data_IF_536017929179
#
_entry.id   IF_536017929179
#
_cell.length_a   1.000
_cell.length_b   1.000
_cell.length_c   1.000
_cell.angle_alpha   90.00
_cell.angle_beta   90.00
_cell.angle_gamma   90.00
#
_symmetry.space_group_name_H-M   'P 1'
#
loop_
_entity.id
_entity.type
_entity.pdbx_description
1 polymer ?
#
# COMPACT_ATOMS: atom_id res chain seq x y z
N UNK A 1 1.88 50.04 -4.67
CA UNK A 1 2.62 49.00 -3.50
C UNK A 1 1.37 48.54 -2.26
N UNK A 2 0.02 49.17 -1.98
CA UNK A 2 -0.76 48.84 -1.33
C UNK A 2 -1.55 47.18 -1.92
N UNK A 3 -1.28 47.00 -3.37
CA UNK A 3 -1.54 45.66 -4.15
C UNK A 3 -0.81 44.57 -3.31
N UNK A 4 0.23 45.26 -3.34
CA UNK A 4 1.59 43.75 -3.39
C UNK A 4 1.49 43.71 -2.14
N UNK A 5 1.48 44.63 -1.04
CA UNK A 5 1.72 44.60 0.25
C UNK A 5 0.26 43.40 1.07
N UNK A 6 -0.58 43.85 0.21
CA UNK A 6 -2.03 42.65 0.55
C UNK A 6 -1.34 41.31 0.08
N UNK A 7 -0.93 41.07 -1.01
CA UNK A 7 -1.08 40.01 -1.55
C UNK A 7 0.78 38.97 -0.70
N UNK A 8 1.64 39.84 -0.23
CA UNK A 8 2.20 39.12 0.86
C UNK A 8 1.74 38.91 2.43
N UNK A 9 0.78 39.46 2.82
CA UNK A 9 -0.21 39.40 4.10
C UNK A 9 -0.94 38.01 3.72
N UNK A 10 -1.27 38.09 2.67
CA UNK A 10 -2.07 36.77 1.95
C UNK A 10 -1.53 35.62 2.17
N UNK A 11 -0.40 35.87 1.45
CA UNK A 11 0.93 34.77 1.38
C UNK A 11 1.34 34.11 2.76
N UNK A 12 1.70 35.14 3.51
CA UNK A 12 2.32 34.58 4.67
C UNK A 12 1.13 34.08 5.54
N UNK A 13 -0.24 34.64 5.62
CA UNK A 13 -1.27 33.94 6.41
C UNK A 13 -1.18 32.29 5.94
N UNK A 14 -1.33 32.36 4.49
CA UNK A 14 -1.18 30.91 3.84
C UNK A 14 -0.52 30.02 4.45
N UNK A 15 0.87 30.24 4.33
CA UNK A 15 2.06 29.60 4.47
C UNK A 15 1.91 29.38 6.25
N UNK A 16 1.66 30.65 6.92
CA UNK A 16 1.48 30.06 8.23
C UNK A 16 0.49 28.87 8.58
N UNK A 17 -0.78 29.16 7.93
CA UNK A 17 -1.80 28.20 7.85
C UNK A 17 -1.42 26.59 7.54
N UNK A 18 -0.79 26.22 6.39
CA UNK A 18 0.22 25.36 6.28
C UNK A 18 1.03 24.80 7.13
N UNK A 19 1.52 25.63 7.88
CA UNK A 19 2.96 25.13 8.87
C UNK A 19 2.09 24.48 9.99
N UNK A 20 0.43 25.01 10.50
CA UNK A 20 0.14 24.65 11.67
C UNK A 20 -0.87 23.15 10.89
N UNK A 21 -0.82 23.01 9.74
CA UNK A 21 -1.10 21.65 9.14
C UNK A 21 -0.23 20.59 9.47
N UNK A 22 1.07 20.80 9.18
CA UNK A 22 2.38 20.33 9.16
C UNK A 22 2.49 19.73 10.85
N UNK A 23 2.08 20.90 11.45
CA UNK A 23 2.72 20.43 12.67
C UNK A 23 1.56 19.81 13.62
N UNK A 24 0.54 19.40 12.66
CA UNK A 24 -0.55 18.62 13.48
C UNK A 24 -0.67 17.48 12.64
N UNK A 25 0.35 17.15 11.63
CA UNK A 25 -0.02 16.02 10.57
C UNK A 25 -0.50 14.99 10.83
N UNK A 26 -0.25 14.37 12.03
CA UNK A 26 -0.33 12.76 13.18
C UNK A 26 -1.74 12.79 12.85
N UNK A 27 -2.40 14.01 13.45
CA UNK A 27 -4.21 14.20 13.62
C UNK A 27 -4.85 12.98 12.95
N UNK A 28 -4.68 13.32 10.96
CA UNK A 28 -5.63 12.84 10.40
C UNK A 28 -5.59 10.95 10.44
N UNK A 29 -4.27 10.93 10.34
CA UNK A 29 -3.85 9.17 10.06
C UNK A 29 -4.58 8.34 11.85
N UNK A 30 -4.20 9.06 12.95
CA UNK A 30 -4.52 8.46 14.11
C UNK A 30 -6.55 8.31 14.39
N UNK A 31 -6.98 9.57 14.22
CA UNK A 31 -8.27 9.56 13.60
C UNK A 31 -8.56 8.88 12.96
N UNK A 32 -8.05 8.49 11.63
CA UNK A 32 -8.51 7.11 10.50
C UNK A 32 -8.20 6.15 11.36
N UNK A 33 -7.28 6.03 11.54
CA UNK A 33 -7.22 4.71 12.66
C UNK A 33 -8.34 4.04 13.42
N UNK A 34 -8.41 5.46 14.35
CA UNK A 34 -9.64 5.22 15.45
C UNK A 34 -10.97 4.90 14.51
N UNK A 35 -11.23 5.61 13.03
CA UNK A 35 -12.65 5.31 12.54
C UNK A 35 -12.59 3.95 11.84
N UNK A 36 -11.80 3.25 11.69
CA UNK A 36 -11.73 1.85 10.78
C UNK A 36 -11.83 0.97 12.36
N UNK A 37 -10.84 1.34 13.19
CA UNK A 37 -11.35 0.40 14.54
C UNK A 37 -12.47 -0.04 14.89
N UNK A 38 -13.13 1.22 15.11
CA UNK A 38 -14.35 0.97 15.63
C UNK A 38 -15.32 0.89 14.57
N UNK A 39 -15.31 0.85 13.19
CA UNK A 39 -16.35 0.31 11.96
C UNK A 39 -16.57 1.50 11.77
N UNK A 40 -16.49 2.76 12.24
CA UNK A 40 -17.60 4.02 11.74
C UNK A 40 -18.03 4.34 10.44
N UNK A 41 -16.68 3.69 9.47
CA UNK A 41 -16.71 3.90 7.90
C UNK A 41 -18.06 2.94 7.39
N UNK A 42 -17.85 1.82 7.63
CA UNK A 42 -18.92 0.91 7.26
C UNK A 42 -19.86 0.80 7.74
N UNK A 43 -20.28 1.47 9.12
CA UNK A 43 -21.19 2.09 9.52
C UNK A 43 -22.12 3.00 8.78
N UNK A 44 -21.05 4.07 7.86
CA UNK A 44 -21.64 5.41 7.46
C UNK A 44 -22.10 5.04 5.76
N UNK A 45 -21.31 3.87 5.43
CA UNK A 45 -21.51 3.46 3.90
C UNK A 45 -22.75 2.41 3.83
N UNK A 46 -23.07 1.86 4.86
CA UNK A 46 -24.17 0.57 5.33
C UNK A 46 -25.37 1.82 5.13
N UNK A 47 -25.55 2.63 6.51
CA UNK A 47 -26.81 3.61 6.85
C UNK A 47 -26.87 4.54 5.63
N UNK A 48 -25.94 4.57 4.34
CA UNK A 48 -26.25 5.91 3.27
C UNK A 48 -26.51 4.68 2.26
N UNK A 49 -26.76 3.26 2.41
CA UNK A 49 -26.86 2.72 1.09
C UNK A 49 -26.04 2.57 0.08
N UNK A 50 -24.75 2.50 0.99
CA UNK A 50 -23.27 2.37 -0.32
C UNK A 50 -22.52 3.20 -0.31
N UNK A 51 -21.17 3.13 -0.57
CA UNK A 51 -19.96 3.67 -0.78
C UNK A 51 -20.41 5.50 -1.35
N UNK A 52 -21.40 5.02 -2.64
CA UNK A 52 -21.44 6.63 -3.13
C UNK A 52 -22.59 7.25 -2.63
N UNK A 53 -22.98 6.54 -0.92
CA UNK A 53 -24.45 7.19 -1.38
C UNK A 53 -24.70 9.09 -0.25
N UNK A 54 -25.49 9.68 0.23
CA UNK A 54 -25.45 10.74 0.69
C UNK A 54 -25.82 10.78 2.48
N UNK A 55 -25.29 11.86 2.82
CA UNK A 55 -24.93 12.22 4.53
C UNK A 55 -26.85 12.02 4.75
N UNK A 56 -26.62 10.93 5.76
CA UNK A 56 -28.25 10.62 6.51
C UNK A 56 -27.81 10.43 8.06
N UNK A 57 -26.82 10.01 8.24
CA UNK A 57 -26.54 9.63 9.84
C UNK A 57 -25.55 11.27 10.33
N UNK A 58 -26.69 11.10 11.87
CA UNK A 58 -25.68 12.06 12.82
C UNK A 58 -25.34 11.28 13.82
N UNK A 59 -23.89 11.90 14.43
CA UNK A 59 -22.80 11.22 15.18
C UNK A 59 -23.68 10.35 16.44
N UNK A 60 -24.52 10.97 16.78
CA UNK A 60 -25.75 9.89 17.72
C UNK A 60 -26.09 8.58 17.06
N UNK A 61 -26.60 8.75 15.59
CA UNK A 61 -26.86 7.65 15.23
C UNK A 61 -25.87 6.65 14.63
N UNK A 62 -24.63 7.25 14.55
CA UNK A 62 -23.43 6.69 14.58
C UNK A 62 -22.64 5.39 15.89
N UNK A 63 -23.30 6.51 16.85
CA UNK A 63 -22.47 6.07 17.97
C UNK A 63 -23.61 5.01 18.82
N UNK A 64 -24.71 5.18 18.61
CA UNK A 64 -26.03 3.75 18.60
C UNK A 64 -25.79 2.48 17.98
N UNK A 65 -24.84 2.56 16.98
CA UNK A 65 -24.01 1.31 16.48
C UNK A 65 -23.03 0.48 17.38
N UNK A 66 -22.14 1.62 18.29
CA UNK A 66 -21.13 0.99 18.65
C UNK A 66 -21.46 0.40 20.03
N UNK A 67 -20.74 -0.72 20.44
CA UNK A 67 -21.08 -0.89 21.75
C UNK A 67 -20.20 -0.41 22.72
N UNK A 68 -20.48 0.48 23.45
CA UNK A 68 -20.45 1.63 24.27
C UNK A 68 -21.11 1.45 25.07
N UNK A 69 -20.69 2.25 26.46
CA UNK A 69 -21.53 2.58 27.60
C UNK A 69 -20.86 4.01 28.07
N UNK A 70 -20.47 5.03 27.03
CA UNK A 70 -19.98 6.55 26.91
C UNK A 70 -20.93 7.06 27.05
N UNK A 71 -21.21 8.03 27.68
CA UNK A 71 -22.81 9.48 27.04
C UNK A 71 -21.79 10.41 26.22
N UNK A 72 -20.78 10.20 26.53
CA UNK A 72 -19.82 11.21 25.67
C UNK A 72 -19.66 11.17 24.01
N UNK A 73 -19.96 9.58 23.79
CA UNK A 73 -19.07 9.02 22.71
C UNK A 73 -20.00 9.65 21.52
N UNK A 74 -20.96 10.55 21.23
CA UNK A 74 -21.44 11.11 19.78
C UNK A 74 -20.97 12.37 19.87
N UNK A 75 -20.55 12.66 21.00
CA UNK A 75 -19.94 14.49 21.09
C UNK A 75 -18.35 14.08 20.46
N UNK A 76 -17.76 13.01 20.45
CA UNK A 76 -16.81 12.61 20.65
C UNK A 76 -16.68 12.11 19.11
N UNK A 77 -17.41 11.56 18.74
CA UNK A 77 -17.59 10.67 17.49
C UNK A 77 -17.83 12.43 16.40
N UNK A 78 -18.90 12.90 16.75
CA UNK A 78 -18.97 14.15 16.22
C UNK A 78 -17.87 14.86 15.63
N UNK A 79 -16.24 15.19 16.65
CA UNK A 79 -15.35 16.01 16.53
C UNK A 79 -14.72 15.33 15.60
N UNK A 80 -14.27 13.49 15.59
CA UNK A 80 -13.69 12.81 14.66
C UNK A 80 -13.96 12.84 13.13
N UNK A 81 -15.69 13.00 13.09
CA UNK A 81 -16.39 12.94 11.91
C UNK A 81 -16.04 14.04 10.93
N UNK A 82 -16.29 15.54 11.97
CA UNK A 82 -15.74 16.79 11.53
C UNK A 82 -14.18 17.15 10.72
N UNK A 83 -13.32 15.94 11.45
CA UNK A 83 -12.12 16.04 10.74
C UNK A 83 -11.89 15.48 9.64
N UNK A 84 -12.68 13.88 9.77
CA UNK A 84 -12.22 13.36 8.38
C UNK A 84 -13.40 13.77 7.12
N UNK A 85 -14.45 14.76 7.53
CA UNK A 85 -14.78 15.48 6.76
C UNK A 85 -14.36 16.74 5.60
N UNK A 86 -13.55 17.40 6.89
CA UNK A 86 -12.53 18.34 6.46
C UNK A 86 -11.64 18.07 5.44
N UNK A 87 -10.92 16.74 5.38
CA UNK A 87 -10.26 15.79 4.26
C UNK A 87 -10.75 14.79 3.75
N UNK A 88 -12.27 15.41 3.08
CA UNK A 88 -12.96 14.16 2.29
C UNK A 88 -12.79 12.92 2.39
N UNK A 89 -12.47 12.30 3.22
CA UNK A 89 -12.57 11.16 4.01
C UNK A 89 -14.28 10.36 4.21
N UNK A 90 -15.20 11.48 4.58
CA UNK A 90 -16.60 11.24 4.31
C UNK A 90 -17.03 12.52 3.84
N UNK A 91 -18.44 12.55 3.80
CA UNK A 91 -19.50 13.72 3.38
C UNK A 91 -19.71 14.36 4.70
N UNK A 92 -20.10 15.92 4.92
CA UNK A 92 -20.95 16.08 5.94
C UNK A 92 -21.71 16.98 5.40
N UNK A 93 -23.14 16.91 5.29
CA UNK A 93 -24.56 18.09 5.09
C UNK A 93 -24.72 18.90 6.66
N UNK A 94 -24.87 20.16 6.61
CA UNK A 94 -25.11 20.80 7.47
C UNK A 94 -26.16 21.30 7.38
N UNK A 95 -27.43 21.89 8.43
CA UNK A 95 -28.92 21.90 8.63
C UNK A 95 -28.39 22.95 9.75
N UNK A 96 -28.59 24.37 9.06
CA UNK A 96 -28.96 25.46 10.54
C UNK A 96 -29.86 25.85 10.66
N UNK A 97 -30.65 25.65 11.52
CA UNK A 97 -31.89 25.94 12.01
C UNK A 97 -31.62 26.86 13.42
N UNK A 98 -32.64 26.27 14.46
CA UNK A 98 -32.28 26.84 15.90
C UNK A 98 -30.88 26.23 16.06
N UNK A 99 -30.87 24.78 15.90
CA UNK A 99 -29.69 24.19 16.33
C UNK A 99 -28.67 23.60 14.81
N UNK A 100 -27.61 23.54 14.93
CA UNK A 100 -26.18 22.58 14.17
C UNK A 100 -27.08 21.76 14.01
N UNK A 101 -27.27 21.15 13.15
CA UNK A 101 -27.52 19.50 12.24
C UNK A 101 -26.59 19.20 11.63
N UNK A 102 -25.38 18.15 11.54
CA UNK A 102 -24.68 17.44 10.93
C UNK A 102 -25.18 16.12 10.76
N UNK A 103 -24.91 15.44 9.11
CA UNK A 103 -25.51 14.77 8.73
C UNK A 103 -24.20 14.10 8.03
N UNK A 104 -23.71 12.86 8.70
CA UNK A 104 -22.30 11.89 7.67
C UNK A 104 -22.65 11.06 7.00
N UNK A 105 -21.74 11.01 5.84
CA UNK A 105 -22.09 10.03 4.95
C UNK A 105 -20.34 9.61 4.32
N UNK A 106 -20.44 9.02 3.64
CA UNK A 106 -19.57 8.38 2.52
C UNK A 106 -19.67 9.15 2.23
N UNK A 107 -17.45 9.69 1.79
CA UNK A 107 -16.64 10.51 0.48
C UNK A 107 -16.31 8.96 -0.70
N UNK A 108 -15.92 9.30 -1.86
CA UNK A 108 -15.98 8.00 -2.85
C UNK A 108 -14.14 7.26 -2.30
N UNK A 109 -13.87 7.63 -1.92
CA UNK A 109 -12.24 6.56 -0.62
C UNK A 109 -13.03 5.58 0.18
N UNK A 110 -14.38 6.22 0.61
CA UNK A 110 -14.62 4.72 1.16
C UNK A 110 -15.06 3.66 0.63
N UNK A 111 -15.02 3.71 -0.42
CA UNK A 111 -15.14 2.63 -1.44
C UNK A 111 -13.56 1.70 -1.21
N UNK A 112 -12.77 2.04 -0.81
CA UNK A 112 -11.18 1.79 -1.05
C UNK A 112 -11.43 1.32 0.53
N UNK A 113 -11.62 1.97 2.05
CA UNK A 113 -11.66 1.77 3.10
C UNK A 113 -12.35 1.26 3.86
N UNK A 114 -13.37 0.47 3.40
CA UNK A 114 -14.60 -0.23 3.56
C UNK A 114 -14.30 -1.75 2.60
N UNK A 115 -14.83 -2.86 3.27
CA UNK A 115 -14.83 -4.17 2.76
C UNK A 115 -15.34 -3.91 1.53
N UNK A 116 -15.27 -4.74 -0.10
CA UNK A 116 -15.82 -4.77 -0.95
C UNK A 116 -16.26 -6.06 -1.33
N UNK A 117 -16.86 -6.48 -2.26
CA UNK A 117 -17.33 -7.94 -2.82
C UNK A 117 -16.24 -8.80 -2.11
N UNK A 118 -14.90 -9.06 -2.22
CA UNK A 118 -14.04 -10.16 -1.79
C UNK A 118 -13.47 -9.79 -0.92
N UNK A 119 -14.64 -8.73 0.28
CA UNK A 119 -14.00 -8.80 1.85
C UNK A 119 -13.02 -8.60 1.82
N UNK A 120 -12.70 -7.41 1.13
CA UNK A 120 -10.96 -6.63 0.91
C UNK A 120 -11.15 -5.41 1.26
N UNK A 121 -10.21 -4.36 1.90
CA UNK A 121 -9.86 -3.22 1.77
C UNK A 121 -8.62 -2.70 2.35
N UNK A 122 -8.48 -1.21 1.58
CA UNK A 122 -7.48 -0.75 1.75
C UNK A 122 -7.29 -0.21 3.59
N UNK A 123 -8.39 -0.58 4.35
CA UNK A 123 -7.75 -0.24 5.99
C UNK A 123 -7.16 -1.26 6.56
N UNK A 124 -7.09 -2.40 6.08
CA UNK A 124 -6.48 -3.48 6.47
C UNK A 124 -4.57 -2.63 6.27
N UNK A 125 -4.59 -2.68 5.52
CA UNK A 125 -3.11 -1.55 5.11
C UNK A 125 -2.79 -0.32 6.23
N UNK A 126 -3.74 0.28 6.23
CA UNK A 126 -3.97 1.33 6.92
C UNK A 126 -3.80 1.09 8.85
N UNK A 127 -4.59 0.14 8.52
CA UNK A 127 -4.41 -0.31 10.05
C UNK A 127 -2.78 -1.42 10.66
N UNK A 128 -2.10 -1.58 9.29
CA UNK A 128 -0.87 -2.07 9.32
C UNK A 128 0.07 -1.23 9.70
N UNK A 129 0.14 -0.16 8.43
CA UNK A 129 0.72 0.99 8.63
C UNK A 129 0.93 2.15 10.18
N UNK A 130 -0.13 2.54 10.38
CA UNK A 130 -0.47 3.06 11.89
C UNK A 130 -0.34 1.94 13.05
N UNK A 131 0.09 1.15 13.24
CA UNK A 131 0.64 -0.24 14.32
C UNK A 131 1.74 0.66 15.12
N UNK A 132 1.49 0.67 16.84
CA UNK A 132 2.32 0.99 16.96
C UNK A 132 3.87 0.43 16.77
N UNK A 133 4.14 -0.54 16.79
CA UNK A 133 5.49 -1.10 16.53
C UNK A 133 6.01 -0.77 15.05
N UNK A 134 5.73 -0.01 14.02
CA UNK A 134 5.84 0.59 12.60
C UNK A 134 6.10 1.27 13.14
N UNK A 135 5.34 2.37 13.77
CA UNK A 135 5.43 4.13 13.95
C UNK A 135 6.49 4.34 14.96
N UNK A 136 7.06 3.32 15.82
CA UNK A 136 7.77 3.55 16.58
C UNK A 136 9.27 3.67 15.81
N UNK A 137 9.73 3.19 14.43
CA UNK A 137 10.54 3.49 13.90
C UNK A 137 11.00 4.66 13.70
N UNK A 138 9.84 5.52 13.34
CA UNK A 138 9.94 6.59 12.72
C UNK A 138 10.60 7.93 13.51
N UNK A 139 11.00 7.37 14.81
CA UNK A 139 11.41 8.46 15.52
C UNK A 139 13.41 7.86 15.63
N UNK A 140 13.48 7.45 15.00
CA UNK A 140 14.55 7.07 14.66
C UNK A 140 15.48 7.50 13.43
N UNK A 141 13.98 8.23 12.35
CA UNK A 141 14.62 8.89 11.10
C UNK A 141 15.83 9.34 11.19
N UNK A 142 15.84 10.85 12.31
CA UNK A 142 17.03 11.56 12.51
C UNK A 142 18.26 10.71 12.55
N UNK A 143 18.48 9.53 13.43
CA UNK A 143 19.65 9.05 13.83
C UNK A 143 19.94 8.33 12.85
N UNK A 144 19.13 7.65 11.98
CA UNK A 144 19.36 6.84 10.55
C UNK A 144 20.19 7.91 9.21
N UNK A 145 20.34 9.24 9.17
CA UNK A 145 20.36 9.94 8.48
C UNK A 145 21.96 10.49 8.57
N UNK A 146 22.22 10.52 10.43
CA UNK A 146 23.36 10.87 10.90
C UNK A 146 24.55 9.94 10.80
N UNK A 147 23.84 8.55 11.17
CA UNK A 147 25.00 7.23 11.60
C UNK A 147 24.25 6.55 10.48
N UNK A 148 24.04 6.00 9.85
CA UNK A 148 23.46 5.11 8.81
C UNK A 148 22.78 3.96 9.64
N UNK A 149 22.36 2.87 8.59
CA UNK A 149 21.56 2.02 9.48
C UNK A 149 20.06 1.86 8.54
N UNK A 150 19.14 1.19 9.61
CA UNK A 150 17.80 1.33 8.67
C UNK A 150 16.61 1.76 10.18
N UNK A 151 16.05 2.26 10.47
CA UNK A 151 15.00 2.82 11.45
C UNK A 151 14.51 1.66 12.07
N UNK A 152 13.98 0.66 11.62
CA UNK A 152 13.73 -0.23 12.11
C UNK A 152 14.21 -1.25 12.98
N UNK A 153 15.79 -1.30 12.54
CA UNK A 153 16.60 -2.00 13.29
C UNK A 153 17.17 -1.34 14.35
N UNK A 154 17.08 0.03 14.11
CA UNK A 154 17.71 0.51 15.68
C UNK A 154 16.24 0.62 17.07
N UNK A 155 15.26 0.89 16.32
CA UNK A 155 14.03 0.88 17.33
C UNK A 155 14.00 -0.70 18.02
N UNK A 156 14.30 -2.00 17.53
CA UNK A 156 14.32 -3.04 17.63
C UNK A 156 15.08 -4.03 18.09
N UNK A 157 16.15 -3.35 16.93
CA UNK A 157 17.85 -4.02 17.55
C UNK A 157 17.92 -5.54 16.54
N UNK A 158 16.30 -5.55 15.03
CA UNK A 158 16.42 -6.62 14.07
C UNK A 158 15.36 -6.64 12.93
N UNK A 159 15.47 -6.63 11.99
CA UNK A 159 15.21 -6.62 10.77
C UNK A 159 13.52 -6.58 10.92
N UNK A 160 12.49 -5.70 10.31
CA UNK A 160 11.26 -5.66 10.47
C UNK A 160 10.67 -7.07 9.71
N UNK A 161 11.61 -8.02 8.93
CA UNK A 161 10.89 -9.39 8.91
C UNK A 161 11.39 -9.93 9.89
N UNK A 162 12.87 -10.12 10.39
CA UNK A 162 12.97 -10.97 12.10
C UNK A 162 12.08 -10.51 12.72
N UNK A 163 11.50 -9.24 12.84
CA UNK A 163 10.40 -9.05 14.03
C UNK A 163 9.28 -9.63 14.01
N UNK A 164 8.75 -9.65 12.43
CA UNK A 164 7.62 -9.69 11.70
C UNK A 164 7.65 -11.58 12.43
N UNK A 165 8.45 -12.38 12.19
CA UNK A 165 8.70 -13.44 12.37
C UNK A 165 8.69 -14.09 13.51
N UNK A 166 8.62 -13.16 14.82
CA UNK A 166 8.94 -13.28 16.30
C UNK A 166 7.78 -12.97 17.05
N UNK A 167 6.75 -11.88 16.43
CA UNK A 167 5.54 -11.26 16.72
C UNK A 167 4.42 -11.76 16.25
N UNK A 168 3.64 -12.87 16.60
CA UNK A 168 2.03 -13.10 16.18
C UNK A 168 1.24 -12.41 15.70
N UNK A 169 0.90 -11.39 16.39
CA UNK A 169 0.10 -10.34 15.92
C UNK A 169 0.65 -9.45 15.12
N UNK A 170 1.96 -9.16 15.07
CA UNK A 170 2.32 -8.35 14.09
C UNK A 170 2.21 -8.79 13.00
N UNK A 171 2.86 -10.32 12.76
CA UNK A 171 2.34 -11.06 11.60
C UNK A 171 0.82 -11.02 10.88
N UNK A 172 -0.10 -11.49 11.35
CA UNK A 172 -1.32 -11.46 11.15
C UNK A 172 -1.72 -10.32 10.61
N UNK A 173 -1.34 -8.74 11.42
CA UNK A 173 -1.56 -7.94 10.85
C UNK A 173 -0.94 -7.45 9.77
N UNK A 174 0.27 -7.87 9.43
CA UNK A 174 1.05 -7.79 7.58
C UNK A 174 0.48 -8.66 6.80
N UNK A 175 0.43 -10.04 7.37
CA UNK A 175 -0.10 -10.84 6.43
C UNK A 175 -1.74 -10.58 6.01
N UNK A 176 -2.51 -9.86 6.48
CA UNK A 176 -4.12 -8.74 6.11
C UNK A 176 -3.41 -8.25 5.59
N UNK A 177 -2.60 -6.70 5.91
CA UNK A 177 -2.36 -6.04 5.13
C UNK A 177 -2.08 -6.41 3.78
N UNK A 178 -0.90 -7.19 3.36
CA UNK A 178 -0.67 -7.49 2.51
C UNK A 178 -1.71 -8.21 1.47
N UNK A 179 -2.43 -9.35 1.85
CA UNK A 179 -3.15 -10.27 1.57
C UNK A 179 -4.14 -9.24 0.34
N UNK A 180 -4.55 -8.32 1.38
CA UNK A 180 -5.94 -7.41 0.88
C UNK A 180 -5.32 -6.24 0.51
N UNK A 181 -3.62 -5.65 0.25
CA UNK A 181 -3.56 -5.23 -1.25
C UNK A 181 -3.24 -5.79 -2.31
N UNK A 182 -2.94 -7.17 -2.14
CA UNK A 182 -2.63 -8.03 -3.19
C UNK A 182 -3.79 -8.44 -4.24
N UNK A 183 -4.72 -8.63 -3.17
CA UNK A 183 -5.90 -9.08 -4.18
C UNK A 183 -6.61 -7.71 -5.10
N UNK A 184 -6.62 -6.38 -4.08
CA UNK A 184 -7.29 -4.97 -4.65
C UNK A 184 -6.19 -4.94 -6.01
N UNK A 185 -4.64 -5.15 -5.92
CA UNK A 185 -3.68 -4.46 -6.99
C UNK A 185 -3.66 -5.37 -8.29
N UNK A 186 -3.63 -6.83 -7.73
CA UNK A 186 -3.57 -8.18 -8.65
C UNK A 186 -5.47 -8.07 -9.89
N UNK A 187 -6.36 -7.85 -9.00
CA UNK A 187 -7.43 -7.08 -9.62
C UNK A 187 -7.66 -6.22 -10.52
N UNK A 188 -7.05 -4.87 -10.44
CA UNK A 188 -6.47 -3.79 -11.37
C UNK A 188 -5.74 -4.21 -12.43
N UNK A 189 -4.35 -4.69 -12.03
CA UNK A 189 -3.43 -5.16 -13.04
C UNK A 189 -3.88 -6.40 -14.08
N UNK A 190 -5.32 -7.43 -14.05
CA UNK A 190 -5.80 -8.08 -14.33
C UNK A 190 -6.45 -7.20 -15.16
N UNK A 191 -7.44 -6.45 -15.00
CA UNK A 191 -7.84 -5.50 -15.72
C UNK A 191 -7.17 -4.72 -16.84
N UNK A 192 -6.19 -4.55 -16.89
CA UNK A 192 -5.30 -3.17 -17.69
C UNK A 192 -3.94 -3.87 -18.52
N UNK A 193 -3.40 -4.75 -17.75
CA UNK A 193 -2.17 -5.33 -18.60
C UNK A 193 -2.40 -6.93 -18.99
N UNK A 194 -1.75 -7.12 -20.15
CA UNK A 194 -2.42 -7.79 -21.42
C UNK A 194 -1.09 -9.12 -21.63
N UNK A 195 -0.43 -8.74 -20.24
CA UNK A 195 0.93 -9.14 -20.56
C UNK A 195 1.12 -10.50 -20.13
N UNK A 196 0.23 -11.19 -20.25
CA UNK A 196 -0.04 -12.85 -19.25
C UNK A 196 -0.58 -13.73 -20.72
N UNK A 197 -0.65 -12.85 -21.83
CA UNK A 197 -1.13 -14.10 -22.91
C UNK A 197 -0.82 -15.17 -23.68
N UNK A 198 0.96 -14.85 -23.66
CA UNK A 198 1.42 -15.80 -23.97
C UNK A 198 2.52 -16.55 -23.16
N UNK A 199 1.78 -16.64 -22.07
CA UNK A 199 2.79 -17.73 -21.28
C UNK A 199 2.53 -19.09 -20.95
N UNK A 200 3.20 -19.80 -20.46
CA UNK A 200 2.43 -21.41 -20.40
C UNK A 200 3.06 -21.84 -18.53
N UNK A 201 4.10 -21.35 -18.61
CA UNK A 201 4.72 -21.26 -17.18
C UNK A 201 4.91 -20.10 -16.33
N UNK A 202 4.71 -19.45 -15.40
CA UNK A 202 4.93 -17.98 -14.80
C UNK A 202 5.59 -18.54 -13.54
N UNK A 203 6.27 -17.96 -13.03
CA UNK A 203 6.62 -17.71 -11.68
C UNK A 203 6.77 -16.55 -10.85
N UNK A 204 5.97 -16.45 -10.18
CA UNK A 204 5.80 -15.53 -8.67
C UNK A 204 7.13 -15.81 -7.77
N UNK A 205 8.08 -14.88 -7.67
CA UNK A 205 8.99 -14.66 -6.78
C UNK A 205 8.92 -13.99 -5.89
N UNK A 206 8.83 -14.09 -4.56
CA UNK A 206 8.40 -14.03 -3.51
C UNK A 206 6.86 -13.38 -3.50
N UNK A 207 6.02 -14.52 -3.95
CA UNK A 207 5.00 -14.55 -3.90
C UNK A 207 3.83 -14.96 -2.75
N UNK A 208 4.52 -14.91 -1.53
CA UNK A 208 4.04 -15.01 -0.32
C UNK A 208 3.17 -16.44 -0.66
N UNK A 209 1.79 -16.22 -0.04
CA UNK A 209 1.11 -17.64 0.02
C UNK A 209 0.30 -17.62 -1.07
N UNK A 210 1.32 -17.12 -2.22
CA UNK A 210 0.11 -17.54 -3.73
C UNK A 210 -1.10 -16.44 -4.16
N UNK A 211 -1.27 -15.96 -3.89
CA UNK A 211 -3.20 -15.35 -3.87
C UNK A 211 -3.10 -14.41 -5.14
N UNK A 212 -1.83 -14.08 -5.44
CA UNK A 212 -1.31 -13.08 -6.87
C UNK A 212 -1.94 -14.01 -7.72
N UNK A 213 -0.73 -15.10 -7.95
CA UNK A 213 -0.40 -16.47 -8.39
C UNK A 213 -1.84 -16.74 -8.97
N UNK A 214 -2.82 -17.13 -7.90
CA UNK A 214 -4.11 -17.79 -7.96
C UNK A 214 -5.44 -16.89 -8.67
N UNK A 215 -4.94 -16.29 -8.70
CA UNK A 215 -5.94 -14.77 -9.85
C UNK A 215 -5.36 -14.74 -10.87
N UNK A 216 -3.99 -15.00 -11.03
CA UNK A 216 -3.27 -14.77 -12.78
C UNK A 216 -4.06 -16.29 -13.01
N UNK A 217 -3.76 -17.39 -12.63
CA UNK A 217 -3.95 -18.60 -13.04
C UNK A 217 -5.64 -18.66 -13.32
N UNK A 218 -6.07 -18.33 -12.48
CA UNK A 218 -7.64 -18.37 -13.07
C UNK A 218 -8.27 -17.75 -13.84
N UNK A 219 -7.61 -16.65 -13.78
CA UNK A 219 -8.43 -16.04 -15.40
C UNK A 219 -7.71 -15.96 -16.77
N UNK A 220 -6.25 -17.19 -16.78
CA UNK A 220 -4.90 -17.46 -17.64
C UNK A 220 -5.05 -19.03 -17.65
N UNK A 221 -6.42 -20.02 -17.76
CA UNK A 221 -6.35 -21.36 -17.57
C UNK A 221 -5.33 -22.02 -18.34
N UNK A 222 -4.55 -21.37 -18.93
CA UNK A 222 -3.29 -21.97 -19.97
C UNK A 222 -1.93 -21.65 -19.16
N UNK A 223 -2.10 -20.82 -17.75
CA UNK A 223 -0.85 -20.84 -17.20
C UNK A 223 -0.61 -21.72 -15.97
N UNK A 224 0.44 -22.59 -16.13
CA UNK A 224 0.64 -22.94 -14.96
C UNK A 224 1.75 -22.16 -13.90
N UNK A 225 1.30 -21.89 -12.74
CA UNK A 225 1.97 -20.90 -11.67
C UNK A 225 2.72 -22.26 -10.75
N UNK A 226 3.90 -21.19 -10.60
CA UNK A 226 5.07 -21.62 -9.56
C UNK A 226 5.45 -20.10 -8.56
N UNK A 227 4.56 -20.94 -7.26
CA UNK A 227 4.44 -19.38 -6.03
C UNK A 227 6.03 -20.33 -5.73
N UNK A 228 6.79 -19.61 -5.64
CA UNK A 228 8.35 -19.19 -5.10
C UNK A 228 8.58 -17.86 -4.02
N UNK A 229 8.69 -18.68 -2.69
CA UNK A 229 9.25 -17.63 -1.45
C UNK A 229 10.08 -18.95 -0.04
N UNK A 230 10.31 -18.06 0.54
CA UNK A 230 11.03 -18.46 1.83
C UNK A 230 10.34 -20.00 2.13
N UNK A 231 11.22 -21.12 2.67
CA UNK A 231 10.71 -22.46 3.08
C UNK A 231 9.74 -22.07 4.26
N UNK A 232 9.54 -21.04 5.30
CA UNK A 232 8.58 -20.63 6.03
C UNK A 232 7.32 -20.09 5.93
N UNK A 233 7.28 -19.28 4.57
CA UNK A 233 6.10 -18.58 3.78
C UNK A 233 5.64 -19.71 3.09
N UNK A 234 6.17 -20.53 2.35
CA UNK A 234 5.68 -21.93 2.12
C UNK A 234 4.86 -22.59 2.26
N UNK A 235 4.85 -22.61 3.82
CA UNK A 235 4.59 -23.91 4.38
C UNK A 235 2.89 -23.58 5.19
N UNK A 236 2.94 -22.28 5.36
CA UNK A 236 1.35 -21.75 5.11
C UNK A 236 0.71 -21.47 3.93
N UNK A 237 1.20 -21.90 2.75
CA UNK A 237 0.83 -21.56 1.75
C UNK A 237 -0.68 -22.46 1.20
N UNK A 238 -1.35 -22.23 0.90
CA UNK A 238 -2.91 -22.71 0.78
C UNK A 238 -2.69 -23.19 -0.53
N UNK A 239 -3.58 -24.57 -0.65
CA UNK A 239 -3.28 -25.21 -2.30
C UNK A 239 -4.22 -24.77 -3.27
N UNK A 240 -4.00 -24.09 -4.43
CA UNK A 240 -4.82 -23.58 -5.30
C UNK A 240 -4.59 -24.64 -6.82
N UNK A 241 -5.68 -24.52 -7.30
CA UNK A 241 -5.62 -25.03 -8.64
C UNK A 241 -4.74 -24.56 -10.06
N UNK A 242 -3.58 -25.15 -10.55
CA UNK A 242 -2.53 -24.66 -11.47
C UNK A 242 -1.56 -24.12 -10.69
N UNK A 243 -1.44 -23.67 -9.07
CA UNK A 243 -0.40 -22.96 -8.65
C UNK A 243 0.83 -24.51 -7.99
N UNK A 244 1.73 -24.74 -8.02
CA UNK A 244 3.17 -25.05 -7.18
C UNK A 244 3.71 -24.12 -6.15
N UNK A 245 3.72 -24.77 -5.20
CA UNK A 245 4.62 -24.10 -4.36
C UNK A 245 5.89 -24.83 -4.02
N UNK A 246 6.56 -24.05 -4.51
CA UNK A 246 8.20 -24.22 -4.43
C UNK A 246 8.78 -23.47 -3.66
N UNK A 247 9.28 -23.56 -2.56
CA UNK A 247 10.78 -22.85 -1.36
C UNK A 247 11.88 -22.83 -2.27
N UNK A 248 12.39 -21.76 -1.21
CA UNK A 248 13.76 -21.59 -1.87
C UNK A 248 14.41 -20.50 -1.56
N UNK A 249 15.38 -19.46 -2.14
CA UNK A 249 16.09 -17.91 -1.64
C UNK A 249 16.41 -17.68 -2.99
N UNK A 250 16.10 -16.37 -3.18
CA UNK A 250 15.66 -16.04 -5.04
C UNK A 250 17.08 -15.33 -5.22
N UNK A 251 18.10 -15.04 -3.86
CA UNK A 251 19.74 -14.45 -3.84
C UNK A 251 20.28 -15.74 -4.46
N UNK A 252 19.72 -17.15 -4.46
CA UNK A 252 20.68 -18.35 -5.01
C UNK A 252 20.10 -18.85 -6.59
N UNK A 253 18.74 -18.96 -6.42
CA UNK A 253 18.32 -19.66 -7.54
C UNK A 253 16.84 -19.19 -7.47
N UNK A 254 16.26 -19.07 -9.51
CA UNK A 254 14.58 -19.35 -9.65
C UNK A 254 14.51 -19.97 -10.38
N UNK A 255 13.26 -21.04 -9.82
CA UNK A 255 12.56 -21.41 -10.95
C UNK A 255 12.63 -21.13 -12.37
N UNK A 256 12.63 -22.64 -12.97
CA UNK A 256 12.29 -22.31 -14.70
C UNK A 256 11.21 -21.57 -14.73
N UNK A 257 10.57 -20.62 -15.69
CA UNK A 257 9.44 -20.47 -16.73
C UNK A 257 9.37 -19.71 -17.88
N UNK A 258 8.59 -19.80 -18.35
CA UNK A 258 8.49 -18.57 -19.32
C UNK A 258 8.88 -16.68 -19.46
N UNK A 259 8.22 -16.57 -18.41
CA UNK A 259 7.47 -15.52 -16.87
C UNK A 259 8.38 -15.98 -15.52
N UNK A 260 8.50 -14.50 -15.41
CA UNK A 260 9.15 -14.41 -14.35
C UNK A 260 8.25 -13.14 -13.60
N UNK A 261 7.12 -13.45 -12.21
CA UNK A 261 6.22 -12.01 -11.70
C UNK A 261 7.50 -11.96 -10.13
N UNK A 262 7.16 -10.73 -10.27
CA UNK A 262 7.70 -9.77 -9.22
C UNK A 262 7.03 -8.84 -8.54
N UNK A 263 6.40 -8.81 -7.61
CA UNK A 263 5.28 -7.95 -7.47
C UNK A 263 5.34 -7.05 -6.12
N UNK A 264 5.93 -6.06 -5.83
CA UNK A 264 6.55 -5.57 -4.32
C UNK A 264 7.98 -6.12 -3.89
N UNK A 265 8.89 -6.49 -4.74
CA UNK A 265 10.00 -6.98 -4.10
C UNK A 265 10.70 -6.54 -4.60
N UNK A 266 11.08 -5.48 -4.96
CA UNK A 266 11.88 -5.09 -6.12
C UNK A 266 12.69 -3.89 -4.99
N UNK A 267 11.50 -2.69 -4.27
CA UNK A 267 11.47 -1.59 -3.41
C UNK A 267 12.64 -2.33 -1.60
N UNK A 268 11.99 -3.88 -1.47
CA UNK A 268 12.37 -4.51 -0.67
C UNK A 268 14.33 -4.09 -0.50
N UNK A 269 14.67 -3.60 -1.71
CA UNK A 269 16.10 -3.84 -1.73
C UNK A 269 16.79 -2.93 -2.64
N UNK A 270 17.90 -2.63 -2.02
CA UNK A 270 19.08 -1.76 -2.86
C UNK A 270 19.35 -2.10 -4.01
N UNK A 271 19.94 -1.59 -4.90
CA UNK A 271 20.35 -1.95 -6.01
C UNK A 271 21.60 -3.01 -6.61
N UNK A 272 22.19 -3.42 -5.54
CA UNK A 272 23.21 -4.22 -5.56
C UNK A 272 22.22 -6.07 -5.18
N UNK A 273 21.37 -5.74 -4.36
CA UNK A 273 20.50 -6.80 -4.46
C UNK A 273 19.48 -7.37 -5.18
N UNK A 274 19.18 -6.58 -5.73
CA UNK A 274 18.38 -6.24 -6.66
C UNK A 274 18.84 -6.87 -8.15
N UNK A 275 20.16 -6.24 -8.37
CA UNK A 275 21.08 -6.48 -9.40
C UNK A 275 21.08 -8.30 -9.59
N UNK A 276 21.30 -8.62 -8.09
CA UNK A 276 21.76 -10.28 -7.86
C UNK A 276 20.00 -10.99 -8.35
N UNK A 277 19.18 -10.53 -8.14
CA UNK A 277 17.90 -11.30 -8.10
C UNK A 277 17.61 -11.14 -9.96
N UNK A 278 17.67 -9.98 -10.19
CA UNK A 278 17.34 -10.09 -11.89
C UNK A 278 18.43 -10.84 -12.78
N UNK A 279 20.17 -11.39 -11.99
CA UNK A 279 20.28 -12.17 -13.08
C UNK A 279 20.30 -13.51 -12.48
N UNK A 280 19.70 -13.65 -11.32
CA UNK A 280 18.83 -14.95 -10.95
C UNK A 280 17.62 -15.46 -12.30
N UNK A 281 16.88 -14.15 -12.29
CA UNK A 281 15.89 -13.47 -13.25
C UNK A 281 16.40 -14.56 -14.24
N UNK A 282 17.38 -13.87 -15.18
CA UNK A 282 18.12 -13.74 -16.13
C UNK A 282 18.22 -15.48 -16.78
N UNK A 283 18.96 -16.16 -15.51
CA UNK A 283 19.06 -17.13 -15.64
C UNK A 283 18.31 -18.23 -15.55
N UNK A 284 17.40 -18.45 -14.78
CA UNK A 284 16.36 -19.11 -15.44
C UNK A 284 15.50 -18.91 -16.62
N UNK A 285 15.02 -17.78 -16.94
CA UNK A 285 14.20 -17.81 -18.48
C UNK A 285 14.84 -18.21 -19.60
N UNK A 286 13.89 -18.67 -20.88
CA UNK A 286 14.48 -19.01 -22.01
C UNK A 286 15.15 -17.44 -22.82
N UNK A 287 15.34 -17.91 -24.05
CA UNK A 287 15.73 -16.76 -24.94
C UNK A 287 14.83 -15.65 -25.20
N UNK A 288 13.33 -16.01 -25.43
CA UNK A 288 12.04 -15.51 -25.62
C UNK A 288 11.49 -15.31 -24.33
N UNK A 289 11.97 -15.21 -22.92
CA UNK A 289 11.31 -14.96 -21.53
C UNK A 289 11.19 -13.66 -21.37
N UNK A 290 10.67 -13.07 -20.04
CA UNK A 290 10.56 -11.86 -19.84
C UNK A 290 10.28 -11.98 -18.41
N UNK A 291 10.50 -10.55 -17.63
CA UNK A 291 10.79 -10.45 -16.20
C UNK A 291 9.25 -9.17 -16.28
N UNK A 292 7.97 -9.20 -15.29
CA UNK A 292 7.12 -8.51 -15.14
C UNK A 292 7.42 -7.76 -13.69
N UNK A 293 7.52 -6.73 -13.63
CA UNK A 293 8.04 -5.95 -12.16
C UNK A 293 6.49 -5.08 -12.15
N UNK A 294 5.76 -5.54 -10.72
CA UNK A 294 4.67 -4.62 -10.46
C UNK A 294 5.33 -3.40 -9.19
N UNK A 295 5.34 -2.84 -9.21
CA UNK A 295 5.86 -2.01 -8.28
C UNK A 295 5.40 -0.19 -8.27
N UNK A 296 6.00 0.53 -7.23
CA UNK A 296 5.73 1.50 -6.90
C UNK A 296 6.63 2.48 -8.65
N UNK A 297 6.03 3.41 -8.91
CA UNK A 297 7.12 4.38 -9.58
C UNK A 297 7.19 5.64 -9.45
N UNK A 298 8.09 6.43 -8.94
CA UNK A 298 8.12 7.37 -8.34
C UNK A 298 8.72 8.12 -9.68
N UNK A 299 7.97 9.85 -9.48
CA UNK A 299 8.14 10.58 -10.88
C UNK A 299 9.51 11.67 -10.42
N UNK A 300 10.24 11.68 -11.37
CA UNK A 300 11.66 12.26 -11.66
C UNK A 300 11.31 13.88 -11.15
N UNK A 301 10.17 14.42 -10.70
CA UNK A 301 10.08 16.06 -9.97
C UNK A 301 8.90 15.90 -9.16
N UNK A 302 9.01 15.93 -7.85
CA UNK A 302 8.46 15.71 -6.80
C UNK A 302 7.11 16.48 -6.71
N UNK A 303 6.00 16.04 -7.16
CA UNK A 303 4.64 17.01 -6.54
C UNK A 303 3.73 16.29 -6.02
N UNK A 304 2.46 17.17 -5.77
CA UNK A 304 1.70 16.85 -5.09
C UNK A 304 0.58 15.79 -4.89
N UNK A 305 0.47 15.52 -6.15
CA UNK A 305 -0.18 14.44 -6.86
C UNK A 305 0.69 12.85 -6.88
N UNK A 306 1.94 13.01 -6.77
CA UNK A 306 2.56 11.64 -6.42
C UNK A 306 2.70 11.47 -5.24
N UNK A 307 2.37 12.19 -3.83
CA UNK A 307 2.78 12.24 -2.45
C UNK A 307 2.59 10.22 -2.21
N UNK A 308 1.60 9.74 -2.49
CA UNK A 308 1.64 8.48 -2.29
C UNK A 308 2.75 7.65 -2.44
N UNK A 309 3.63 7.86 -4.25
CA UNK A 309 4.70 7.35 -4.15
C UNK A 309 5.60 7.38 -2.91
N UNK A 310 5.46 8.81 -2.69
CA UNK A 310 6.67 9.33 -1.75
C UNK A 310 6.61 8.42 -0.57
N UNK A 311 5.68 8.60 0.24
CA UNK A 311 5.35 7.92 1.23
C UNK A 311 5.49 6.70 1.57
N UNK A 312 5.21 5.89 0.03
CA UNK A 312 5.63 4.18 0.00
C UNK A 312 7.36 4.65 0.17
N UNK A 313 8.33 5.19 -1.03
CA UNK A 313 9.47 5.54 -0.39
C UNK A 313 10.00 5.40 1.07
N UNK A 314 9.58 6.14 1.60
CA UNK A 314 9.86 6.70 3.12
C UNK A 314 9.39 5.71 3.88
N UNK A 315 8.41 4.72 3.53
CA UNK A 315 8.15 3.80 4.49
C UNK A 315 9.48 2.45 3.75
N UNK A 316 9.34 1.99 2.93
CA UNK A 316 10.49 1.36 2.70
C UNK A 316 12.29 1.97 3.31
N UNK A 317 12.25 3.18 3.68
CA UNK A 317 13.65 3.89 3.89
C UNK A 317 13.69 3.48 5.46
N UNK A 318 12.47 3.31 6.04
CA UNK A 318 11.96 3.09 7.56
C UNK A 318 11.67 1.52 7.65
N UNK A 319 11.82 0.57 7.13
CA UNK A 319 11.31 -0.88 7.46
C UNK A 319 12.39 -1.30 7.16
N UNK A 320 12.99 -1.51 5.75
CA UNK A 320 13.89 -2.51 4.97
C UNK A 320 15.16 -1.52 4.79
N UNK A 321 16.46 -2.36 5.28
CA UNK A 321 17.68 -2.14 5.04
C UNK A 321 18.12 -1.92 3.11
N UNK A 322 18.37 -0.37 2.96
CA UNK A 322 18.40 0.11 1.22
C UNK A 322 17.41 -0.45 0.51
N UNK A 323 16.11 -0.30 1.63
CA UNK A 323 14.56 -1.00 0.51
C UNK A 323 14.63 0.64 -0.27
N UNK A 324 13.73 1.16 -1.41
CA UNK A 324 13.30 2.75 -1.41
C UNK A 324 12.81 2.10 -3.27
N UNK A 325 11.88 2.96 -3.15
CA UNK A 325 10.77 3.06 -4.54
C UNK A 325 11.87 3.71 -5.55
N UNK A 326 11.53 3.17 -7.25
CA UNK A 326 12.38 3.90 -8.13
C UNK A 326 11.51 4.72 -9.21
N UNK A 327 12.21 5.73 -9.68
CA UNK A 327 12.17 6.06 -10.59
C UNK A 327 11.92 5.42 -12.53
N UNK A 328 11.29 5.37 -13.04
CA UNK A 328 11.44 4.96 -14.47
C UNK A 328 12.89 4.45 -15.06
N UNK A 329 13.55 6.08 -14.53
CA UNK A 329 15.05 5.98 -15.33
C UNK A 329 15.74 4.97 -14.63
N UNK A 330 15.81 4.64 -13.04
CA UNK A 330 16.29 4.01 -12.27
C UNK A 330 15.93 2.49 -12.57
N UNK A 331 14.47 2.08 -12.55
CA UNK A 331 14.42 1.18 -13.27
C UNK A 331 14.84 0.33 -14.37
N UNK A 332 14.99 0.90 -15.25
CA UNK A 332 15.23 1.01 -16.62
C UNK A 332 16.75 0.49 -16.82
N UNK A 333 17.44 1.63 -15.89
CA UNK A 333 19.19 1.56 -15.62
C UNK A 333 19.26 -0.18 -14.92
N UNK A 334 18.52 -0.01 -14.17
CA UNK A 334 18.85 -1.01 -13.29
C UNK A 334 18.61 -2.61 -13.99
N UNK A 335 17.64 -2.80 -14.57
CA UNK A 335 17.41 -3.98 -15.61
C UNK A 335 18.47 -4.11 -16.89
N UNK A 336 18.60 -2.90 -17.32
CA UNK A 336 19.88 -3.26 -18.65
C UNK A 336 21.33 -3.64 -18.17
N UNK A 337 21.33 -3.02 -16.99
CA UNK A 337 22.68 -3.56 -16.47
C UNK A 337 22.54 -5.26 -16.03
N UNK A 338 21.59 -5.81 -15.67
CA UNK A 338 21.16 -6.95 -15.90
C UNK A 338 20.97 -8.02 -16.83
N UNK A 339 21.22 -7.04 -17.97
CA UNK A 339 21.05 -7.70 -19.36
C UNK A 339 19.92 -7.51 -20.50
N UNK A 340 18.65 -7.19 -19.50
CA UNK A 340 17.34 -7.06 -19.84
C UNK A 340 17.53 -6.32 -20.80
N UNK A 341 16.44 -6.24 -22.39
CA UNK A 341 16.02 -5.22 -23.03
C UNK A 341 14.37 -4.82 -22.85
N UNK A 342 13.98 -4.24 -24.37
CA UNK A 342 12.66 -4.24 -24.57
C UNK A 342 11.80 -4.06 -23.02
N UNK A 343 12.69 -2.61 -22.85
CA UNK A 343 11.87 -1.83 -21.17
C UNK A 343 10.30 -0.99 -21.84
N UNK A 344 9.34 -1.86 -21.02
CA UNK A 344 7.90 -1.27 -20.99
C UNK A 344 7.70 -1.32 -19.88
N UNK A 345 6.91 0.32 -19.59
CA UNK A 345 5.87 0.27 -18.60
C UNK A 345 4.43 0.86 -18.22
N UNK A 346 3.82 0.35 -17.95
CA UNK A 346 2.36 -0.03 -18.08
C UNK A 346 1.84 0.63 -16.78
N UNK A 347 0.68 2.12 -16.64
CA UNK A 347 0.32 2.15 -15.67
C UNK A 347 -0.77 1.51 -14.84
N UNK A 348 -0.98 1.13 -13.93
CA UNK A 348 -1.86 0.02 -13.54
C UNK A 348 -2.54 1.00 -12.50
N UNK A 349 -2.71 1.35 -11.47
CA UNK A 349 -3.39 1.85 -10.39
C UNK A 349 -2.74 2.40 -9.30
N UNK A 350 -3.19 3.42 -8.67
CA UNK A 350 -2.39 4.67 -7.33
C UNK A 350 -0.92 4.08 -7.59
N UNK A 351 -0.03 4.97 -8.41
CA UNK A 351 1.23 4.75 -8.11
C UNK A 351 2.06 3.74 -8.57
N UNK A 352 0.99 2.54 -9.19
CA UNK A 352 1.68 1.04 -9.47
C UNK A 352 1.75 0.89 -10.70
N UNK A 353 2.73 0.69 -11.19
CA UNK A 353 3.24 0.37 -12.64
C UNK A 353 3.51 -1.32 -13.00
N UNK A 354 3.24 -1.81 -13.97
CA UNK A 354 3.77 -2.99 -14.53
C UNK A 354 4.75 -2.69 -15.61
N UNK A 355 6.13 -2.97 -15.14
CA UNK A 355 7.29 -3.26 -15.98
C UNK A 355 7.42 -4.46 -16.31
N UNK A 356 7.71 -4.32 -17.82
CA UNK A 356 7.87 -5.81 -18.44
C UNK A 356 9.58 -5.25 -19.30
N UNK A 357 9.96 -6.27 -18.95
CA UNK A 357 11.51 -6.27 -19.99
C UNK A 357 11.78 -7.80 -20.39
N UNK A 358 12.54 -7.83 -21.68
CA UNK A 358 12.74 -9.23 -22.32
C UNK A 358 14.47 -9.95 -22.22
N UNK A 359 14.30 -10.73 -21.84
CA UNK A 359 15.92 -11.44 -22.06
C UNK A 359 16.57 -11.48 -23.07
#
# INVERSE_FOLDING_TARGET
MEVQQKNYADEEEEACKYAMQLAGACVLPMTLNAAIKLGVLEILVKGSGGPFGKPVMTASDVASHLKTNNPQAAEMLDRMLRLLASYNVIKCDVEIDDKVTRRYGPAPVCKWLTKNEDGVSLAALALMTYDKALMESWYYLEDTVLEGGTPFKKAYGMSAFEYNAKDPRISRLFNEGMKNHSVIFTKKLLESYQGFNDINTLVDVGGGIGVTLSMITSKYSNIKGINFDLPHVITDAPPYPRVEHVDGDMFKTIPRGDAILMKFIMHDWNDEHCQKILKNCYSALPENGKVIILDFVLPEIPDATARGAFDSDLIMLVNNPGGKDRTEKEFRSLVESAGFSGFKATYINAYVWAIQVKK
#
